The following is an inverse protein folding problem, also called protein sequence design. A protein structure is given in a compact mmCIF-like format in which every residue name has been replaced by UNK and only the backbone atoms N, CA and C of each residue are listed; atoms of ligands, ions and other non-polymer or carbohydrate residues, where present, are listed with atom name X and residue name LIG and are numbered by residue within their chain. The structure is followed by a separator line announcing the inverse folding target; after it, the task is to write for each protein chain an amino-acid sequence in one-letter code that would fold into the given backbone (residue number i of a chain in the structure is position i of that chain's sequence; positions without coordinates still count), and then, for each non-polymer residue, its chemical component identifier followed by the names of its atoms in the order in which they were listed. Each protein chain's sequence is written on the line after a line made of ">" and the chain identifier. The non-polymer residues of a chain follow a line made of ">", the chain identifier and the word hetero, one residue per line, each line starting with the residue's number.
data_IF_564380614959
#
_entry.id   IF_564380614959
#
_cell.length_a   1.000
_cell.length_b   1.000
_cell.length_c   1.000
_cell.angle_alpha   90.00
_cell.angle_beta   90.00
_cell.angle_gamma   90.00
#
_symmetry.space_group_name_H-M   'P 1'
#
loop_
_entity.id
_entity.type
_entity.pdbx_description
1 polymer ?
#
# COMPACT_ATOMS: atom_id res chain seq x y z
N UNK A 1 32.04 19.70 22.35
CA UNK A 1 30.48 19.71 21.64
C UNK A 1 30.42 17.96 20.73
N UNK A 2 30.30 16.92 21.82
CA UNK A 2 30.13 15.42 21.01
C UNK A 2 28.59 15.39 20.48
N UNK A 3 28.71 15.22 19.29
CA UNK A 3 27.29 14.70 18.51
C UNK A 3 27.22 13.27 19.27
N UNK A 4 25.54 13.32 19.74
CA UNK A 4 25.64 12.25 19.87
C UNK A 4 24.42 11.57 18.86
N UNK A 5 25.38 11.22 17.79
CA UNK A 5 24.85 10.44 16.85
C UNK A 5 24.45 9.16 17.73
N UNK A 6 23.16 8.68 18.00
CA UNK A 6 22.77 7.33 18.36
C UNK A 6 23.15 6.42 17.39
N UNK A 7 23.51 5.34 17.80
CA UNK A 7 23.48 3.99 16.97
C UNK A 7 22.18 3.55 16.85
N UNK A 8 21.56 3.80 15.73
CA UNK A 8 20.88 3.58 15.27
C UNK A 8 21.71 1.73 14.67
N UNK A 9 21.18 0.24 14.98
CA UNK A 9 21.45 -0.71 14.61
C UNK A 9 20.34 -1.05 13.40
N UNK A 10 21.34 -0.30 12.15
CA UNK A 10 20.68 -0.91 11.02
C UNK A 10 20.19 -2.02 10.52
N UNK A 11 18.87 -1.72 10.37
CA UNK A 11 18.17 -3.13 10.07
C UNK A 11 18.88 -3.72 8.32
N UNK A 12 19.42 -4.77 8.51
CA UNK A 12 20.04 -5.77 7.57
C UNK A 12 19.08 -5.53 6.41
N UNK A 13 18.96 -4.29 5.24
CA UNK A 13 17.92 -4.39 4.72
C UNK A 13 18.09 -5.45 3.41
N UNK A 14 16.80 -6.39 3.77
CA UNK A 14 16.87 -7.47 2.90
C UNK A 14 16.25 -7.18 1.37
N UNK A 15 17.48 -7.63 0.32
CA UNK A 15 17.20 -6.79 -0.55
C UNK A 15 16.43 -7.80 -1.63
N UNK A 16 15.97 -9.61 -0.90
CA UNK A 16 15.15 -10.22 -1.30
C UNK A 16 13.56 -9.43 -1.58
N UNK A 17 13.11 -8.53 -0.42
CA UNK A 17 11.59 -8.23 -0.21
C UNK A 17 11.66 -6.84 -0.69
N UNK A 18 12.72 -6.19 -1.67
CA UNK A 18 12.45 -4.95 -2.10
C UNK A 18 12.31 -3.52 -1.08
N UNK A 19 12.28 -4.03 0.21
CA UNK A 19 11.92 -2.52 1.01
C UNK A 19 12.84 -1.57 0.66
N UNK A 20 11.93 -0.17 0.83
CA UNK A 20 12.31 1.31 0.53
C UNK A 20 11.77 1.77 1.94
N UNK A 21 12.48 1.91 3.09
CA UNK A 21 11.73 2.87 4.03
C UNK A 21 11.78 4.62 3.95
N UNK A 22 10.55 4.63 4.54
CA UNK A 22 10.29 6.20 4.16
C UNK A 22 10.77 6.96 5.67
N UNK A 23 11.66 7.98 5.21
CA UNK A 23 12.46 8.66 6.87
C UNK A 23 11.98 9.89 6.67
N UNK A 24 11.43 10.65 5.72
CA UNK A 24 11.45 12.23 5.49
C UNK A 24 9.65 12.41 7.03
N UNK A 25 10.09 12.76 7.83
CA UNK A 25 8.84 13.25 8.57
C UNK A 25 7.89 14.36 8.24
N UNK A 26 7.92 15.10 7.23
CA UNK A 26 7.33 16.05 6.64
C UNK A 26 6.49 15.25 5.79
N UNK A 27 7.00 14.43 4.50
CA UNK A 27 6.43 13.54 3.72
C UNK A 27 5.48 12.47 3.99
N UNK A 28 5.89 12.03 5.39
CA UNK A 28 5.06 11.32 6.38
C UNK A 28 3.64 12.18 6.69
N UNK A 29 3.68 13.39 7.42
CA UNK A 29 2.81 13.98 7.32
C UNK A 29 2.23 14.36 6.40
N UNK A 30 2.39 14.71 5.67
CA UNK A 30 1.62 15.12 4.15
C UNK A 30 0.64 13.97 3.72
N UNK A 31 1.49 12.79 3.75
CA UNK A 31 0.66 11.06 3.44
C UNK A 31 -0.57 11.31 4.05
N UNK A 32 -0.42 11.30 5.71
CA UNK A 32 -1.59 11.56 6.24
C UNK A 32 -2.37 12.46 6.50
N UNK A 33 -2.01 13.45 5.82
CA UNK A 33 -3.04 14.57 5.46
C UNK A 33 -3.90 14.52 4.27
N UNK A 34 -3.30 14.04 2.92
CA UNK A 34 -3.69 13.11 1.86
C UNK A 34 -5.15 12.22 2.23
N UNK A 35 -4.41 11.10 3.16
CA UNK A 35 -5.40 10.30 3.60
C UNK A 35 -6.65 10.50 4.17
N UNK A 36 -6.73 11.77 5.01
CA UNK A 36 -7.40 11.98 5.99
C UNK A 36 -7.82 10.84 6.95
N UNK A 37 -7.03 10.42 7.69
CA UNK A 37 -7.74 9.40 8.50
C UNK A 37 -9.00 9.99 9.72
N UNK A 38 -9.65 9.35 10.15
CA UNK A 38 -11.09 9.85 10.58
C UNK A 38 -10.93 8.85 12.37
N UNK A 39 -11.58 8.92 13.37
CA UNK A 39 -11.19 8.26 14.23
C UNK A 39 -12.06 7.24 14.44
N UNK A 40 -13.26 7.45 13.73
CA UNK A 40 -14.99 6.39 13.40
C UNK A 40 -14.18 5.38 12.33
N UNK A 41 -12.85 5.07 11.57
CA UNK A 41 -12.46 4.29 10.31
C UNK A 41 -11.64 3.14 10.73
N UNK A 42 -11.13 2.11 10.43
CA UNK A 42 -10.65 0.99 10.02
C UNK A 42 -9.60 0.96 9.20
N UNK A 43 -8.24 0.66 9.31
CA UNK A 43 -7.68 0.50 8.71
C UNK A 43 -6.67 -0.60 8.20
N UNK A 44 -6.46 -1.15 7.33
CA UNK A 44 -5.04 -2.00 6.57
C UNK A 44 -4.11 -1.74 6.20
N UNK A 45 -3.05 -1.63 7.09
CA UNK A 45 -1.90 -1.24 6.46
C UNK A 45 -0.77 -2.51 6.01
N UNK A 46 -0.39 -2.42 4.29
CA UNK A 46 0.44 -3.50 3.88
C UNK A 46 1.66 -2.99 3.77
N UNK A 47 2.55 -3.71 4.62
CA UNK A 47 4.06 -3.28 4.36
C UNK A 47 4.41 -2.03 5.72
N UNK A 48 4.44 -2.22 6.52
CA UNK A 48 4.65 -1.04 7.62
C UNK A 48 5.85 -0.99 7.65
N UNK A 49 6.68 -1.90 7.19
CA UNK A 49 7.77 -1.86 7.46
C UNK A 49 8.82 -1.68 9.03
N UNK A 50 9.18 -0.19 9.02
CA UNK A 50 9.78 0.19 10.54
C UNK A 50 8.40 0.75 11.52
N UNK A 51 7.47 1.05 10.65
CA UNK A 51 6.30 1.57 11.68
C UNK A 51 6.02 2.91 11.54
N UNK A 52 6.98 3.83 10.40
CA UNK A 52 7.36 5.24 10.62
C UNK A 52 6.05 5.65 10.08
N UNK A 53 5.30 5.10 9.13
CA UNK A 53 3.55 5.74 8.52
C UNK A 53 2.91 4.96 9.81
N UNK A 54 2.68 4.04 10.15
CA UNK A 54 1.74 3.50 11.41
C UNK A 54 1.72 4.21 12.72
N UNK A 55 2.57 4.82 12.92
CA UNK A 55 3.00 5.51 14.10
C UNK A 55 2.14 6.73 14.13
N UNK A 56 1.95 6.88 12.96
CA UNK A 56 1.23 8.43 12.78
C UNK A 56 -0.32 8.12 12.78
N UNK A 57 -0.32 6.96 11.51
CA UNK A 57 -1.90 6.68 11.60
C UNK A 57 -2.56 6.20 12.43
N UNK A 58 -2.13 5.48 13.30
CA UNK A 58 -2.40 4.60 14.72
C UNK A 58 -3.59 5.20 15.49
N UNK A 59 -2.69 6.14 15.82
CA UNK A 59 -3.13 7.47 16.84
C UNK A 59 -5.01 7.84 16.62
N UNK A 60 -4.99 7.78 15.40
CA UNK A 60 -6.44 9.11 14.41
C UNK A 60 -7.26 8.00 13.88
N UNK A 61 -7.16 6.70 13.80
CA UNK A 61 -8.27 5.52 13.74
C UNK A 61 -8.71 5.06 14.91
N UNK A 62 -9.97 4.30 14.51
CA UNK A 62 -10.84 3.16 15.99
C UNK A 62 -9.64 1.88 15.38
N UNK A 63 -9.19 1.37 14.31
CA UNK A 63 -8.59 0.16 14.71
C UNK A 63 -7.43 0.44 13.31
N UNK A 64 -6.85 -0.58 13.73
CA UNK A 64 -5.63 -0.95 12.41
C UNK A 64 -5.23 -2.61 12.38
N UNK A 65 -5.10 -3.02 11.30
CA UNK A 65 -4.39 -4.49 11.01
C UNK A 65 -3.17 -3.75 10.49
N UNK A 66 -2.22 -4.06 10.68
CA UNK A 66 -0.83 -4.26 9.66
C UNK A 66 -0.16 -5.71 9.30
N UNK A 67 0.07 -5.76 7.87
CA UNK A 67 0.73 -7.07 7.59
C UNK A 67 2.06 -6.77 7.26
N UNK A 68 3.06 -7.49 7.79
CA UNK A 68 4.58 -7.64 7.35
C UNK A 68 4.86 -8.69 7.43
N UNK A 69 5.60 -8.69 5.88
CA UNK A 69 6.60 -10.39 5.63
C UNK A 69 7.75 -10.81 6.39
N UNK A 70 8.11 -9.19 6.99
CA UNK A 70 9.90 -9.53 7.78
C UNK A 70 9.56 -9.84 8.93
N UNK A 71 9.63 -11.04 9.90
CA UNK A 71 9.30 -11.45 10.96
C UNK A 71 10.32 -10.56 11.82
N UNK A 72 11.37 -10.07 11.78
CA UNK A 72 11.87 -8.97 12.42
C UNK A 72 11.62 -7.97 12.52
N UNK A 73 10.80 -7.00 11.35
CA UNK A 73 10.15 -5.62 11.85
C UNK A 73 8.61 -6.02 12.51
N UNK A 74 8.24 -7.12 12.51
CA UNK A 74 6.99 -7.46 13.60
C UNK A 74 7.52 -7.14 14.75
N UNK A 75 8.71 -7.76 14.92
CA UNK A 75 8.96 -7.87 16.35
C UNK A 75 9.56 -6.51 16.97
N UNK A 76 9.93 -6.15 16.29
CA UNK A 76 10.48 -4.46 16.03
C UNK A 76 9.31 -3.29 16.51
N UNK A 77 8.51 -3.52 15.60
CA UNK A 77 6.60 -2.57 15.69
C UNK A 77 6.61 -2.95 17.16
N UNK A 78 6.23 -4.37 17.41
CA UNK A 78 5.70 -4.82 18.64
C UNK A 78 6.33 -4.58 19.92
N UNK A 79 7.91 -3.90 19.61
CA UNK A 79 8.47 -3.53 20.85
C UNK A 79 7.95 -1.77 21.19
N UNK A 80 7.40 -1.24 19.63
CA UNK A 80 7.08 0.25 20.14
C UNK A 80 6.02 0.09 20.88
N UNK A 81 5.94 1.29 22.29
CA UNK A 81 5.00 1.72 23.13
C UNK A 81 4.01 2.18 22.73
N UNK A 82 4.27 3.26 21.34
CA UNK A 82 3.10 3.60 20.66
C UNK A 82 1.76 3.14 19.76
N UNK A 83 2.65 2.16 19.57
CA UNK A 83 1.73 0.85 18.83
C UNK A 83 1.04 -0.11 19.62
N UNK A 84 1.26 -0.13 21.22
CA UNK A 84 0.46 -0.88 21.57
C UNK A 84 -1.03 -1.08 21.41
N UNK A 85 -1.40 -2.49 21.27
CA UNK A 85 -3.05 -2.42 20.30
C UNK A 85 -3.03 -2.79 19.08
N UNK A 86 -1.98 -2.07 18.80
CA UNK A 86 -1.71 -2.32 16.78
C UNK A 86 -1.96 -4.15 16.69
N UNK A 87 -2.86 -4.42 15.82
CA UNK A 87 -2.96 -5.46 15.40
C UNK A 87 -1.99 -6.40 14.06
N UNK A 88 -0.57 -6.80 14.96
CA UNK A 88 0.40 -6.99 13.49
C UNK A 88 0.71 -8.48 13.32
N UNK A 89 0.10 -8.91 11.64
CA UNK A 89 0.12 -9.91 11.55
C UNK A 89 1.61 -10.23 11.16
N UNK A 90 2.57 -11.22 10.82
CA UNK A 90 3.52 -11.78 9.94
C UNK A 90 3.27 -12.92 8.94
N UNK A 91 3.45 -11.93 7.59
CA UNK A 91 3.09 -13.10 6.30
C UNK A 91 3.20 -12.26 5.26
N UNK A 92 2.67 -13.17 4.13
CA UNK A 92 2.64 -12.45 2.71
C UNK A 92 1.33 -11.79 2.81
N UNK A 93 0.42 -10.77 2.44
CA UNK A 93 -0.84 -10.14 2.16
C UNK A 93 -1.55 -10.84 1.02
N UNK A 94 -0.68 -11.28 -0.14
CA UNK A 94 -1.22 -11.60 -1.28
C UNK A 94 -2.04 -13.58 -1.20
N UNK A 95 -1.50 -13.93 0.42
CA UNK A 95 -2.14 -15.26 1.18
C UNK A 95 -3.19 -14.95 2.00
N UNK A 96 -3.79 -13.75 1.92
CA UNK A 96 -4.25 -13.54 3.25
C UNK A 96 -6.08 -12.90 2.59
N UNK A 97 -7.18 -12.76 3.44
CA UNK A 97 -8.17 -12.39 2.87
C UNK A 97 -8.96 -11.36 3.80
N UNK A 98 -9.29 -9.86 3.36
CA UNK A 98 -9.34 -8.90 4.26
C UNK A 98 -10.61 -9.44 5.38
N UNK A 99 -11.09 -10.42 4.89
CA UNK A 99 -12.88 -10.51 5.14
C UNK A 99 -12.08 -11.64 6.57
N UNK A 100 -10.95 -12.27 6.55
CA UNK A 100 -10.75 -13.04 7.61
C UNK A 100 -9.92 -12.21 8.80
N UNK A 101 -9.15 -10.97 8.10
CA UNK A 101 -8.50 -10.68 9.36
C UNK A 101 -9.01 -9.98 10.67
N UNK A 102 -8.37 -9.66 11.94
CA UNK A 102 -8.99 -9.14 13.23
C UNK A 102 -9.52 -7.62 13.06
N UNK A 103 -10.18 -7.78 12.22
CA UNK A 103 -10.81 -6.38 11.72
C UNK A 103 -11.57 -5.85 11.09
N UNK A 104 -13.07 -4.91 11.25
CA UNK A 104 -13.99 -4.69 11.01
C UNK A 104 -14.03 -3.59 9.70
N UNK A 105 -14.71 -4.72 8.65
CA UNK A 105 -15.12 -4.40 7.72
C UNK A 105 -16.01 -3.55 7.40
N UNK A 106 -16.34 -2.42 6.05
CA UNK A 106 -14.73 -2.21 4.89
C UNK A 106 -13.62 -1.80 5.85
N UNK A 107 -12.37 -1.86 5.46
CA UNK A 107 -11.63 -1.28 5.71
C UNK A 107 -10.99 0.02 4.82
N UNK A 108 -10.41 0.90 5.04
CA UNK A 108 -9.16 1.87 4.34
C UNK A 108 -8.07 0.95 4.36
N UNK A 109 -7.65 0.88 2.92
CA UNK A 109 -6.06 0.15 3.13
C UNK A 109 -4.86 1.09 2.67
N UNK A 110 -3.84 1.43 3.18
CA UNK A 110 -2.57 2.16 3.12
C UNK A 110 -1.50 1.02 2.63
N UNK A 111 -0.26 1.44 1.90
CA UNK A 111 0.72 0.76 1.48
C UNK A 111 1.97 1.46 1.42
N UNK A 112 3.09 1.47 1.73
CA UNK A 112 4.55 1.42 1.17
C UNK A 112 4.92 -0.33 0.52
N UNK A 113 4.17 -0.02 -0.61
CA UNK A 113 4.67 -1.61 -1.17
C UNK A 113 5.83 -1.40 -2.05
N UNK A 114 6.53 -2.91 -1.80
CA UNK A 114 7.96 -3.06 -2.71
C UNK A 114 7.54 -3.08 -4.22
N UNK A 115 8.04 -2.34 -4.67
CA UNK A 115 7.85 -2.33 -6.30
C UNK A 115 7.26 -3.56 -7.36
N UNK A 116 8.43 -4.58 -6.94
CA UNK A 116 7.88 -5.72 -7.73
C UNK A 116 6.58 -6.37 -7.46
N UNK A 117 5.86 -6.25 -6.61
CA UNK A 117 4.50 -6.81 -6.22
C UNK A 117 2.99 -5.45 -6.29
N UNK A 118 3.25 -4.58 -6.85
CA UNK A 118 2.34 -3.35 -7.31
C UNK A 118 1.49 -3.91 -7.95
N UNK A 119 1.39 -4.67 -9.13
CA UNK A 119 0.43 -5.45 -10.05
C UNK A 119 -0.61 -6.23 -9.16
N UNK A 120 0.73 -7.52 -8.71
CA UNK A 120 -0.13 -8.61 -7.38
C UNK A 120 -1.20 -7.81 -6.98
N UNK A 121 -0.47 -6.65 -5.94
CA UNK A 121 -1.15 -6.11 -4.75
C UNK A 121 -2.86 -5.36 -5.88
N UNK A 122 -2.66 -4.52 -7.00
CA UNK A 122 -3.68 -3.93 -7.52
C UNK A 122 -4.63 -5.11 -7.52
N UNK A 123 -4.58 -6.13 -8.08
CA UNK A 123 -5.20 -7.29 -8.56
C UNK A 123 -5.73 -8.57 -6.83
N UNK A 124 -5.10 -7.88 -6.12
CA UNK A 124 -5.54 -8.73 -5.16
C UNK A 124 -6.86 -7.42 -3.95
N UNK A 125 -6.18 -6.53 -4.44
CA UNK A 125 -7.50 -5.17 -4.00
C UNK A 125 -8.12 -5.73 -4.84
N UNK A 126 -8.45 -5.96 -6.49
CA UNK A 126 -9.59 -6.40 -6.96
C UNK A 126 -10.70 -7.59 -7.04
N UNK A 127 -9.90 -8.48 -6.20
CA UNK A 127 -10.39 -9.65 -5.67
C UNK A 127 -11.33 -9.93 -4.84
N UNK A 128 -10.92 -8.64 -3.65
CA UNK A 128 -11.66 -8.12 -2.57
C UNK A 128 -12.73 -6.77 -2.26
N UNK A 129 -12.65 -6.80 -3.51
CA UNK A 129 -13.90 -5.28 -3.75
C UNK A 129 -14.36 -4.82 -2.69
N UNK A 130 -15.59 -5.92 -2.15
CA UNK A 130 -16.76 -6.03 -0.88
C UNK A 130 -15.70 -5.81 0.34
N UNK A 131 -14.35 -5.55 1.12
CA UNK A 131 -14.15 -5.71 2.04
C UNK A 131 -13.33 -4.54 2.28
N UNK A 132 -13.32 -3.48 1.49
CA UNK A 132 -12.24 -2.40 1.66
C UNK A 132 -13.00 -1.29 0.90
N UNK A 133 -12.63 0.36 1.59
CA UNK A 133 -13.54 1.15 1.25
C UNK A 133 -12.60 1.91 -0.15
N UNK A 134 -11.70 2.65 0.11
CA UNK A 134 -10.27 2.81 -0.78
C UNK A 134 -9.15 2.56 -0.17
N UNK A 135 -7.95 2.91 -1.04
CA UNK A 135 -6.71 2.52 -0.96
C UNK A 135 -5.67 3.64 -1.18
N UNK A 136 -4.50 3.60 -0.66
CA UNK A 136 -3.70 4.95 -1.05
C UNK A 136 -2.41 3.67 -1.01
N UNK A 137 -1.98 3.50 -2.10
CA UNK A 137 -0.65 2.66 -2.17
C UNK A 137 0.42 3.54 -3.06
N UNK A 138 1.63 3.46 -2.62
CA UNK A 138 2.80 3.90 -3.04
C UNK A 138 3.44 2.96 -3.71
N UNK A 139 3.56 3.15 -5.16
CA UNK A 139 4.38 2.60 -6.18
C UNK A 139 5.49 3.36 -6.69
N UNK A 140 6.25 2.80 -8.24
CA UNK A 140 6.61 3.82 -9.16
C UNK A 140 6.10 4.58 -9.75
N UNK A 141 6.73 5.87 -9.69
CA UNK A 141 6.08 6.69 -10.45
C UNK A 141 5.28 6.28 -12.18
N UNK A 142 5.93 5.63 -12.67
CA UNK A 142 5.46 5.16 -14.60
C UNK A 142 4.65 4.10 -14.23
N UNK A 143 4.47 3.30 -12.76
CA UNK A 143 3.53 2.52 -12.67
C UNK A 143 2.20 3.24 -12.64
N UNK A 144 2.33 4.77 -11.76
CA UNK A 144 1.18 5.17 -10.76
C UNK A 144 0.34 6.38 -12.84
N UNK A 145 1.89 6.41 -12.94
CA UNK A 145 1.49 7.60 -14.46
C UNK A 145 0.49 6.62 -16.04
N UNK A 146 1.20 4.95 -15.62
CA UNK A 146 0.34 4.29 -16.59
C UNK A 146 -1.24 3.94 -15.94
N UNK A 147 -1.37 3.96 -14.57
CA UNK A 147 -2.73 3.22 -14.21
C UNK A 147 -3.37 4.79 -14.06
N UNK A 148 -3.10 5.97 -14.21
CA UNK A 148 -3.78 7.10 -14.25
C UNK A 148 -4.02 7.26 -15.57
N UNK A 149 -3.33 6.72 -17.11
CA UNK A 149 -3.54 7.36 -18.41
C UNK A 149 -4.88 7.42 -18.48
N UNK A 150 -4.22 8.58 -19.41
CA UNK A 150 -6.25 8.78 -20.61
C UNK A 150 -5.72 7.43 -21.80
N UNK A 151 -6.72 7.53 -22.64
CA UNK A 151 -7.00 7.10 -23.91
C UNK A 151 -6.62 8.00 -25.08
N UNK A 152 -5.81 7.12 -25.79
CA UNK A 152 -4.78 8.06 -27.06
C UNK A 152 -3.37 8.48 -26.15
N UNK A 153 -3.13 7.72 -25.36
CA UNK A 153 -1.37 7.89 -24.65
C UNK A 153 -0.56 7.11 -25.18
N UNK A 154 0.51 7.15 -24.90
CA UNK A 154 1.61 6.32 -25.40
C UNK A 154 1.98 5.46 -23.70
N UNK A 155 1.58 5.96 -22.37
CA UNK A 155 1.37 5.28 -21.18
C UNK A 155 0.06 4.45 -21.37
N UNK A 156 -0.92 4.44 -21.81
CA UNK A 156 -2.03 3.93 -22.06
C UNK A 156 -2.06 2.37 -22.64
N UNK A 157 -2.23 1.22 -21.25
CA UNK A 157 -2.03 -0.24 -21.81
C UNK A 157 -2.88 -1.33 -21.28
N UNK A 158 -2.47 -2.53 -21.19
CA UNK A 158 -3.07 -3.57 -20.15
C UNK A 158 -3.55 -2.82 -18.80
N UNK A 159 -2.48 -2.89 -18.03
CA UNK A 159 -3.18 -2.40 -16.41
C UNK A 159 -3.71 -1.42 -16.50
N UNK A 160 -3.74 -0.27 -17.10
CA UNK A 160 -4.98 0.74 -17.70
C UNK A 160 -6.22 0.24 -17.62
N UNK A 161 -6.17 -0.67 -18.94
CA UNK A 161 -7.72 -1.11 -18.83
C UNK A 161 -8.21 -1.94 -17.98
N UNK A 162 -7.15 -3.19 -17.51
CA UNK A 162 -8.08 -4.12 -16.51
C UNK A 162 -8.25 -3.57 -15.18
N UNK A 163 -6.74 -3.12 -14.74
CA UNK A 163 -7.12 -1.82 -13.28
C UNK A 163 -8.41 -1.12 -13.27
N UNK A 164 -8.72 -0.05 -14.25
CA UNK A 164 -9.79 0.98 -14.94
C UNK A 164 -11.15 0.10 -14.98
N UNK A 165 -10.94 -0.95 -15.29
CA UNK A 165 -12.11 -1.93 -15.45
C UNK A 165 -13.19 -1.37 -14.02
N UNK A 166 -11.84 -1.55 -12.76
CA UNK A 166 -12.94 -1.91 -11.39
C UNK A 166 -13.24 -0.78 -10.52
N UNK A 167 -11.84 0.13 -10.54
CA UNK A 167 -11.01 1.08 -9.76
C UNK A 167 -11.23 2.48 -10.51
N UNK A 168 -11.38 3.30 -9.85
CA UNK A 168 -10.53 5.10 -10.11
C UNK A 168 -9.62 4.90 -9.73
N UNK A 169 -8.91 6.02 -10.64
CA UNK A 169 -7.24 6.17 -10.02
C UNK A 169 -6.84 7.23 -10.16
N UNK A 170 -6.77 8.52 -8.78
CA UNK A 170 -6.23 9.73 -8.56
C UNK A 170 -4.85 9.59 -8.52
N UNK A 171 -3.94 10.48 -9.30
CA UNK A 171 -2.59 10.45 -8.98
C UNK A 171 -2.43 11.69 -7.53
N UNK A 172 -1.65 11.06 -6.63
CA UNK A 172 -2.16 12.68 -5.49
C UNK A 172 -0.94 13.06 -5.46
N UNK A 173 0.17 12.52 -5.92
CA UNK A 173 1.50 13.59 -6.16
C UNK A 173 2.70 12.18 -6.01
N UNK A 174 4.09 12.95 -6.50
CA UNK A 174 5.26 12.30 -6.84
C UNK A 174 6.47 12.42 -5.14
N UNK A 175 6.99 11.51 -5.37
CA UNK A 175 8.04 11.50 -4.12
C UNK A 175 9.25 10.92 -4.74
N UNK A 176 10.51 11.77 -4.21
CA UNK A 176 11.43 11.99 -4.61
C UNK A 176 12.35 10.63 -4.23
N UNK A 177 13.39 9.79 -4.53
CA UNK A 177 13.76 8.93 -4.28
C UNK A 177 14.83 9.38 -2.49
N UNK A 178 15.33 10.40 -2.78
CA UNK A 178 15.90 10.88 -1.70
C UNK A 178 15.26 10.87 0.14
N UNK A 179 14.23 10.69 0.10
CA UNK A 179 13.50 10.46 1.26
C UNK A 179 13.63 8.72 1.66
N UNK A 180 13.74 7.90 1.38
CA UNK A 180 13.61 6.70 1.48
C UNK A 180 15.19 5.74 1.61
N UNK A 181 15.60 4.67 2.55
CA UNK A 181 16.45 4.06 2.81
C UNK A 181 16.15 2.83 2.63
N UNK A 182 16.89 1.86 1.90
CA UNK A 182 17.81 2.52 0.76
C UNK A 182 17.23 3.39 -0.06
N UNK A 183 17.72 4.07 -1.09
CA UNK A 183 17.60 5.19 -2.25
C UNK A 183 17.01 4.19 -3.38
N UNK A 184 16.02 4.31 -3.79
CA UNK A 184 15.69 3.39 -4.92
C UNK A 184 15.79 4.52 -6.37
N UNK A 185 16.49 3.87 -7.24
CA UNK A 185 16.52 4.48 -8.47
C UNK A 185 15.59 5.12 -9.13
N UNK A 186 14.08 5.24 -9.10
CA UNK A 186 13.26 5.63 -9.36
C UNK A 186 12.57 6.67 -8.11
N UNK A 187 11.80 7.49 -9.53
CA UNK A 187 10.66 8.12 -8.06
C UNK A 187 9.79 7.36 -8.36
N UNK A 188 9.17 7.73 -7.28
CA UNK A 188 7.38 7.18 -6.61
C UNK A 188 6.36 7.91 -6.81
N UNK A 189 5.04 7.57 -6.44
CA UNK A 189 4.08 8.30 -6.49
C UNK A 189 3.26 7.49 -5.64
N UNK A 190 1.89 8.38 -5.15
CA UNK A 190 1.02 7.73 -4.05
C UNK A 190 0.03 7.70 -4.98
N UNK A 191 -1.04 6.69 -5.24
CA UNK A 191 -2.08 6.85 -5.84
C UNK A 191 -3.11 6.64 -5.06
N UNK A 192 -4.82 7.07 -4.96
CA UNK A 192 -5.67 6.76 -4.49
C UNK A 192 -6.52 5.98 -5.39
N UNK A 193 -6.94 4.79 -5.25
CA UNK A 193 -7.56 3.82 -5.21
C UNK A 193 -9.19 4.33 -4.93
N UNK A 194 -9.81 4.21 -5.99
CA UNK A 194 -11.76 4.07 -4.99
C UNK A 194 -12.13 2.96 -6.24
N UNK A 195 -13.06 2.25 -5.70
CA UNK A 195 -14.40 1.32 -6.54
C UNK A 195 -15.08 1.62 -7.46
N UNK A 196 -14.95 1.57 -8.75
CA UNK A 196 -16.07 1.63 -9.60
C UNK A 196 -17.10 1.43 -9.42
N UNK A 197 -18.44 1.91 -9.36
CA UNK A 197 -20.15 1.80 -8.99
C UNK A 197 -20.70 2.13 -10.14
N UNK A 198 -21.48 1.50 -10.89
CA UNK A 198 -20.70 -0.13 -11.01
C UNK A 198 -19.40 -0.05 -11.80
N UNK A 199 -18.88 -1.69 -11.73
CA UNK A 199 -17.73 -1.73 -12.23
C UNK A 199 -18.21 -1.89 -13.67
N UNK A 200 -16.90 -1.77 -14.95
CA UNK A 200 -17.33 -1.88 -16.28
C UNK A 200 -17.73 -3.39 -15.98
N UNK A 201 -16.87 -4.39 -15.48
CA UNK A 201 -17.13 -5.88 -16.09
C UNK A 201 -18.03 -6.15 -14.95
N UNK A 202 -18.58 -6.88 -15.59
CA UNK A 202 -20.07 -7.97 -14.48
C UNK A 202 -19.25 -9.26 -14.17
N UNK A 203 -19.13 -9.45 -12.90
CA UNK A 203 -18.08 -10.49 -12.09
C UNK A 203 -19.15 -11.80 -12.35
N UNK A 204 -20.42 -11.62 -12.22
CA UNK A 204 -21.31 -12.53 -12.42
C UNK A 204 -21.00 -13.35 -13.74
N UNK A 205 -20.74 -13.07 -14.87
CA UNK A 205 -20.33 -13.59 -15.62
C UNK A 205 -19.38 -14.30 -15.89
N UNK A 206 -17.98 -13.76 -15.72
CA UNK A 206 -16.67 -14.56 -15.22
C UNK A 206 -15.82 -14.87 -14.10
N UNK A 207 -15.49 -15.65 -14.05
CA UNK A 207 -14.33 -16.22 -12.74
C UNK A 207 -13.17 -15.00 -12.75
N UNK A 208 -13.53 -14.14 -11.80
CA UNK A 208 -12.46 -12.82 -11.94
C UNK A 208 -10.78 -13.35 -12.18
N UNK A 209 -10.68 -14.29 -11.37
CA UNK A 209 -9.42 -15.21 -11.63
C UNK A 209 -9.01 -15.24 -13.14
N UNK A 210 -10.04 -16.24 -13.80
CA UNK A 210 -9.96 -16.35 -14.82
C UNK A 210 -9.72 -15.31 -16.09
N UNK A 211 -10.40 -14.25 -15.74
CA UNK A 211 -10.60 -13.38 -16.68
C UNK A 211 -9.14 -12.18 -16.21
N UNK A 212 -8.31 -12.04 -15.33
CA UNK A 212 -7.39 -11.63 -15.18
C UNK A 212 -5.70 -12.41 -16.06
N UNK A 213 -6.24 -13.88 -15.67
CA UNK A 213 -5.36 -14.19 -16.45
C UNK A 213 -5.16 -14.50 -18.20
N UNK A 214 -6.75 -14.55 -18.42
CA UNK A 214 -6.39 -13.87 -19.99
C UNK A 214 -6.24 -12.79 -20.82
N UNK A 215 -6.89 -11.65 -19.86
CA UNK A 215 -6.29 -10.21 -20.17
C UNK A 215 -4.76 -9.82 -19.87
N UNK A 216 -3.91 -10.70 -18.98
CA UNK A 216 -2.11 -11.00 -18.89
C UNK A 216 -1.81 -11.90 -20.21
N UNK A 217 -2.56 -12.91 -20.71
CA UNK A 217 -1.91 -13.41 -21.61
C UNK A 217 -1.86 -12.85 -23.02
N UNK A 218 -3.01 -12.05 -23.15
CA UNK A 218 -3.28 -10.94 -24.74
C UNK A 218 -2.36 -10.28 -25.16
#
# INVERSE_FOLDING_TARGET
>A
MISVLGNRKQHPFRKKWGQNFLTDKNLLDKIVKVVNPKINEHFLEIGPGEGALTERMFPKVNSMVAIEIDPILVKEIKKKSVLKGLHILNGDVLLKDIEDLPIKNPVRVIGNIPYNITSPILFWLIEQLDYWEDAYIMMQKEVAERLSATVNTKLYGRLTVVVGAYLDIDYCFTIKPDVFIPKPKVNSAIVHLTKKNPPLIDDNKYDKKFHFVLLMLM
#
